data_IF_322005771887
#
_entry.id   IF_322005771887
#
_cell.length_a   1.000
_cell.length_b   1.000
_cell.length_c   1.000
_cell.angle_alpha   90.00
_cell.angle_beta   90.00
_cell.angle_gamma   90.00
#
_symmetry.space_group_name_H-M   'P 1'
#
loop_
_entity.id
_entity.type
_entity.pdbx_description
1 polymer ?
#
# COMPACT_ATOMS: atom_id res chain seq x y z
N UNK A 1 68.22 34.49 -32.46
CA UNK A 1 69.40 33.81 -31.43
C UNK A 1 68.71 32.83 -29.79
N UNK A 2 68.82 31.45 -30.14
CA UNK A 2 68.52 30.64 -28.87
C UNK A 2 66.98 30.48 -28.44
N UNK A 3 66.60 29.36 -28.66
CA UNK A 3 66.77 28.01 -28.53
C UNK A 3 66.73 28.04 -26.72
N UNK A 4 65.69 27.50 -25.39
CA UNK A 4 65.53 25.81 -25.30
C UNK A 4 64.59 25.71 -24.82
N UNK A 5 64.06 24.33 -25.30
CA UNK A 5 63.22 23.37 -24.39
C UNK A 5 63.40 22.83 -23.68
N UNK A 6 62.26 21.93 -23.17
CA UNK A 6 62.61 20.82 -22.13
C UNK A 6 61.80 21.08 -20.78
N UNK A 7 60.86 20.43 -20.01
CA UNK A 7 60.90 19.02 -19.75
C UNK A 7 59.36 18.79 -19.45
N UNK A 8 58.67 17.59 -20.47
CA UNK A 8 57.28 16.85 -19.45
C UNK A 8 57.84 15.92 -18.89
N UNK A 9 56.75 15.98 -17.28
CA UNK A 9 57.15 14.92 -16.63
C UNK A 9 55.69 14.77 -16.28
N UNK A 10 54.94 13.33 -17.06
CA UNK A 10 53.96 12.80 -16.94
C UNK A 10 53.92 11.96 -15.59
N UNK A 11 53.00 12.86 -14.47
CA UNK A 11 53.12 12.17 -13.27
C UNK A 11 51.54 11.14 -13.56
N UNK A 12 51.47 10.00 -13.91
CA UNK A 12 50.43 9.15 -13.70
C UNK A 12 49.79 9.16 -12.61
N UNK A 13 48.45 9.45 -12.10
CA UNK A 13 48.29 9.36 -10.99
C UNK A 13 46.47 7.81 -11.26
N UNK A 14 46.75 6.59 -11.00
CA UNK A 14 46.14 5.60 -11.27
C UNK A 14 44.85 6.22 -10.28
N UNK A 15 43.36 6.80 -11.08
CA UNK A 15 42.72 6.49 -10.27
C UNK A 15 41.90 4.74 -10.02
N UNK A 16 42.03 4.92 -8.67
CA UNK A 16 41.47 3.45 -8.53
C UNK A 16 39.88 3.88 -9.00
N UNK A 17 39.89 2.60 -9.76
CA UNK A 17 38.23 2.29 -9.95
C UNK A 17 37.38 1.79 -8.63
N UNK A 18 37.02 2.23 -7.72
CA UNK A 18 35.98 1.29 -6.66
C UNK A 18 35.22 1.07 -7.70
N UNK A 19 34.92 -0.34 -8.20
CA UNK A 19 33.94 -0.88 -8.28
C UNK A 19 33.17 -0.82 -7.51
N UNK A 20 31.96 -0.18 -7.22
CA UNK A 20 30.83 -0.09 -6.20
C UNK A 20 30.18 -1.18 -6.83
N UNK A 21 30.37 -2.03 -6.42
CA UNK A 21 29.18 -3.24 -6.23
C UNK A 21 27.73 -2.53 -5.96
N UNK A 22 27.20 -3.22 -7.29
CA UNK A 22 25.44 -2.35 -7.04
C UNK A 22 25.51 -3.44 -6.31
N UNK A 23 25.05 -3.05 -4.48
CA UNK A 23 24.61 -3.99 -3.49
C UNK A 23 23.09 -4.60 -4.36
N UNK A 24 22.79 -5.97 -4.53
CA UNK A 24 21.72 -6.47 -4.49
C UNK A 24 20.38 -5.94 -4.18
N UNK A 25 19.65 -6.09 -4.88
CA UNK A 25 18.21 -5.66 -4.65
C UNK A 25 17.66 -5.75 -2.63
N UNK A 26 16.95 -5.48 -2.13
CA UNK A 26 16.71 -6.09 -0.85
C UNK A 26 16.44 -7.44 -1.08
N UNK A 27 17.23 -8.36 0.16
CA UNK A 27 16.69 -10.18 -0.40
C UNK A 27 14.82 -9.90 0.19
N UNK A 28 14.24 -10.37 -0.68
CA UNK A 28 13.18 -10.48 -0.63
C UNK A 28 12.67 -11.48 0.57
N UNK A 29 11.33 -11.41 1.14
CA UNK A 29 10.78 -12.33 1.97
C UNK A 29 10.40 -13.56 1.14
N UNK A 30 11.41 -14.12 1.56
CA UNK A 30 11.06 -15.38 1.37
C UNK A 30 10.55 -15.97 2.25
N UNK A 31 8.99 -16.41 1.44
CA UNK A 31 7.56 -16.75 2.13
C UNK A 31 8.07 -18.63 2.78
N UNK A 32 7.20 -18.47 4.05
CA UNK A 32 7.14 -20.51 4.65
C UNK A 32 7.15 -21.67 3.45
N UNK A 33 7.81 -21.99 4.63
CA UNK A 33 8.50 -23.07 4.06
C UNK A 33 6.86 -24.42 3.44
N UNK A 34 7.02 -25.34 2.83
CA UNK A 34 5.90 -26.29 2.33
C UNK A 34 6.13 -27.69 3.33
N UNK A 35 5.41 -28.22 3.51
CA UNK A 35 5.26 -29.32 4.56
C UNK A 35 4.42 -30.15 3.89
N UNK A 36 5.13 -31.70 3.79
CA UNK A 36 4.11 -32.55 3.00
C UNK A 36 4.36 -33.59 4.47
N UNK A 37 3.05 -33.86 5.06
CA UNK A 37 2.90 -34.83 6.01
C UNK A 37 2.03 -35.89 5.74
N UNK A 38 2.32 -36.91 5.99
CA UNK A 38 2.81 -38.33 5.38
C UNK A 38 2.25 -39.10 6.39
N UNK A 39 1.01 -40.35 6.78
CA UNK A 39 1.17 -41.19 7.63
C UNK A 39 1.41 -42.60 7.02
N UNK A 40 2.42 -43.03 7.23
CA UNK A 40 3.25 -43.78 6.75
C UNK A 40 2.62 -45.49 7.20
N UNK A 41 2.34 -45.12 8.38
CA UNK A 41 1.41 -46.89 9.02
C UNK A 41 0.21 -46.28 9.96
N UNK A 42 -0.63 -47.28 10.17
CA UNK A 42 -1.95 -46.94 11.12
C UNK A 42 -1.94 -48.43 12.06
N UNK A 43 -2.34 -48.43 13.19
CA UNK A 43 -2.84 -49.89 13.71
C UNK A 43 -4.06 -48.87 14.86
N UNK A 44 -4.81 -50.07 15.39
CA UNK A 44 -6.10 -49.93 16.45
C UNK A 44 -4.96 -48.75 17.32
N UNK A 45 -5.73 -47.56 17.20
CA UNK A 45 -5.03 -46.67 18.95
C UNK A 45 -4.16 -45.69 18.37
N UNK A 46 -3.15 -45.58 16.70
CA UNK A 46 -2.29 -45.05 16.96
C UNK A 46 -1.83 -45.08 15.44
N UNK A 47 -0.84 -44.56 15.20
CA UNK A 47 -0.41 -43.95 14.07
C UNK A 47 1.43 -43.65 14.09
N UNK A 48 1.98 -43.57 12.32
CA UNK A 48 3.16 -43.04 12.66
C UNK A 48 3.29 -42.32 11.52
N UNK A 49 3.58 -41.50 11.13
CA UNK A 49 3.62 -40.05 10.47
C UNK A 49 5.15 -39.17 10.37
N UNK A 50 5.67 -39.62 8.92
CA UNK A 50 6.81 -38.75 8.18
C UNK A 50 6.21 -37.75 7.85
N UNK A 51 7.08 -36.51 8.70
CA UNK A 51 6.87 -34.85 8.17
C UNK A 51 8.11 -34.88 7.12
N UNK A 52 7.82 -34.08 6.33
CA UNK A 52 8.97 -33.01 5.38
C UNK A 52 8.86 -31.60 5.34
N UNK A 53 10.13 -30.66 5.80
CA UNK A 53 9.83 -29.25 5.43
C UNK A 53 10.60 -29.09 4.33
N UNK A 54 9.90 -28.30 3.48
CA UNK A 54 10.95 -27.49 2.29
C UNK A 54 11.02 -26.20 2.43
N UNK A 55 11.80 -25.25 3.26
CA UNK A 55 12.37 -24.16 3.23
C UNK A 55 11.96 -23.17 2.06
N UNK A 56 11.00 -22.97 1.49
CA UNK A 56 10.61 -21.38 0.78
C UNK A 56 11.03 -20.69 1.03
N UNK A 57 11.42 -20.25 1.96
CA UNK A 57 12.48 -19.13 2.93
C UNK A 57 13.30 -18.77 2.91
N UNK A 58 13.61 -17.76 3.50
CA UNK A 58 15.80 -17.66 4.27
C UNK A 58 16.02 -18.52 4.45
N UNK A 59 17.27 -18.69 4.36
CA UNK A 59 18.21 -19.99 4.92
C UNK A 59 18.04 -19.97 6.45
N UNK A 60 17.88 -21.00 7.29
CA UNK A 60 17.99 -20.67 8.64
C UNK A 60 18.93 -21.78 9.46
N UNK A 61 18.85 -21.44 10.64
CA UNK A 61 20.22 -22.02 11.24
C UNK A 61 19.17 -22.56 13.15
N UNK A 62 18.64 -23.77 12.87
CA UNK A 62 17.52 -23.62 14.07
C UNK A 62 16.36 -23.87 13.41
N UNK A 63 15.36 -25.21 13.20
CA UNK A 63 13.95 -25.24 12.65
C UNK A 63 13.13 -25.54 13.82
N UNK A 64 12.00 -24.82 14.08
CA UNK A 64 10.92 -25.50 15.09
C UNK A 64 9.61 -25.43 13.86
N UNK A 65 9.15 -26.65 14.03
CA UNK A 65 7.72 -26.63 13.29
C UNK A 65 6.43 -26.99 14.20
N UNK A 66 5.36 -26.38 14.12
CA UNK A 66 4.41 -26.15 14.80
C UNK A 66 2.98 -26.84 14.15
N UNK A 67 1.99 -26.96 14.59
CA UNK A 67 0.51 -27.68 14.10
C UNK A 67 -0.08 -27.74 15.57
N UNK A 68 -1.41 -28.03 14.89
CA UNK A 68 -2.38 -28.55 15.85
C UNK A 68 -3.33 -29.58 15.40
N UNK A 69 -3.11 -30.67 16.26
CA UNK A 69 -4.17 -31.93 16.31
C UNK A 69 -5.87 -31.50 16.30
N UNK A 70 -6.65 -32.05 15.45
CA UNK A 70 -8.03 -31.92 15.25
C UNK A 70 -8.54 -32.72 15.31
N UNK A 71 -7.88 -33.99 16.42
CA UNK A 71 -8.95 -34.98 16.65
C UNK A 71 -8.66 -35.51 18.53
N UNK A 72 -7.74 -34.59 19.10
CA UNK A 72 -7.36 -34.94 20.44
C UNK A 72 -5.93 -36.05 20.46
N UNK A 73 -5.52 -36.43 19.39
CA UNK A 73 -3.99 -37.07 19.28
C UNK A 73 -3.29 -36.31 19.96
N UNK A 74 -2.22 -37.58 21.01
CA UNK A 74 -0.83 -37.13 21.41
C UNK A 74 0.14 -37.29 20.70
N UNK A 75 1.19 -36.93 20.28
CA UNK A 75 2.77 -37.76 20.07
C UNK A 75 3.27 -38.41 21.13
N UNK A 76 3.70 -39.87 21.16
CA UNK A 76 4.33 -40.81 21.85
C UNK A 76 5.56 -41.09 21.77
N UNK A 77 6.02 -40.51 20.60
CA UNK A 77 7.28 -41.05 20.23
C UNK A 77 7.73 -39.73 18.65
N UNK A 78 9.15 -39.33 19.10
CA UNK A 78 9.77 -38.77 17.26
C UNK A 78 11.04 -39.03 17.55
N UNK A 79 11.19 -39.10 16.30
CA UNK A 79 12.78 -38.77 15.73
C UNK A 79 12.97 -38.20 14.70
N UNK A 80 14.36 -37.56 14.28
CA UNK A 80 14.67 -36.50 13.53
C UNK A 80 14.10 -34.88 14.26
N UNK A 81 13.44 -34.81 15.43
CA UNK A 81 13.79 -33.78 15.86
C UNK A 81 12.80 -34.24 16.97
N UNK A 82 12.49 -33.35 18.54
CA UNK A 82 12.23 -33.15 19.39
C UNK A 82 10.84 -32.77 19.14
N UNK A 83 9.69 -33.61 19.52
CA UNK A 83 8.09 -33.23 19.96
C UNK A 83 7.85 -32.79 21.31
N UNK A 84 7.49 -31.78 21.34
CA UNK A 84 6.53 -31.43 22.68
C UNK A 84 5.03 -31.16 22.29
N UNK A 85 4.04 -31.46 23.57
CA UNK A 85 2.73 -30.88 22.90
C UNK A 85 2.16 -30.90 24.08
N UNK A 86 1.10 -29.21 23.91
CA UNK A 86 0.09 -28.43 24.93
C UNK A 86 -1.14 -28.85 23.98
N UNK A 87 -1.86 -29.63 25.14
CA UNK A 87 -3.36 -29.47 24.54
C UNK A 87 -3.58 -30.09 23.04
N UNK A 88 -4.12 -29.23 22.01
CA UNK A 88 -3.89 -29.56 20.61
C UNK A 88 -2.37 -29.56 19.82
N UNK A 89 -2.12 -28.34 20.43
CA UNK A 89 -0.77 -27.80 19.83
C UNK A 89 0.53 -28.62 20.24
N UNK A 90 0.77 -28.83 19.10
CA UNK A 90 2.63 -29.50 18.53
C UNK A 90 3.59 -28.50 18.08
N UNK A 91 4.70 -28.90 18.23
CA UNK A 91 6.04 -28.32 18.66
C UNK A 91 7.19 -29.44 17.89
N UNK A 92 7.76 -29.39 16.92
CA UNK A 92 8.86 -30.08 17.08
C UNK A 92 10.28 -29.18 16.82
N UNK A 93 11.41 -29.18 17.55
CA UNK A 93 12.43 -28.79 16.75
C UNK A 93 13.52 -29.91 17.03
N UNK A 94 13.75 -29.12 15.37
CA UNK A 94 15.11 -30.22 14.91
C UNK A 94 16.28 -30.67 15.64
N UNK A 95 16.55 -31.65 15.67
CA UNK A 95 18.08 -32.41 15.69
C UNK A 95 19.73 -31.48 16.20
N UNK A 96 20.07 -32.32 16.47
CA UNK A 96 21.74 -31.45 16.57
C UNK A 96 22.65 -31.53 15.01
N UNK A 97 21.99 -32.25 14.02
CA UNK A 97 22.55 -32.60 12.91
C UNK A 97 21.62 -31.88 11.65
N UNK A 98 20.59 -31.64 12.12
CA UNK A 98 19.45 -31.16 11.20
C UNK A 98 19.06 -29.52 11.24
N UNK A 99 19.66 -28.64 11.91
CA UNK A 99 18.94 -27.48 12.28
C UNK A 99 19.59 -26.25 10.84
N UNK A 100 20.47 -26.68 10.44
CA UNK A 100 20.70 -25.97 9.15
C UNK A 100 19.78 -25.91 8.27
N UNK A 101 18.90 -25.36 7.80
CA UNK A 101 18.33 -25.57 6.37
C UNK A 101 18.38 -24.04 5.35
N UNK A 102 18.86 -24.50 4.26
CA UNK A 102 19.15 -23.38 3.40
C UNK A 102 17.78 -23.02 2.15
N UNK A 103 17.86 -21.84 1.76
CA UNK A 103 16.79 -21.61 0.69
C UNK A 103 16.73 -22.79 -0.17
N UNK A 104 15.22 -22.80 -0.48
CA UNK A 104 15.01 -24.70 -1.09
C UNK A 104 15.57 -25.57 -0.52
N UNK A 105 16.27 -25.87 0.57
CA UNK A 105 16.75 -27.61 1.17
C UNK A 105 15.45 -27.90 1.90
N UNK A 106 15.34 -28.99 2.16
CA UNK A 106 14.48 -30.21 2.76
C UNK A 106 14.91 -31.03 4.09
N UNK A 107 14.35 -31.06 4.90
CA UNK A 107 14.59 -31.87 6.12
C UNK A 107 13.28 -32.88 6.63
N UNK A 108 13.60 -33.58 7.01
CA UNK A 108 12.44 -35.04 7.63
C UNK A 108 12.39 -34.98 9.06
N UNK A 109 11.32 -35.31 9.70
CA UNK A 109 11.11 -36.37 11.22
C UNK A 109 10.06 -36.88 11.15
N UNK A 110 9.97 -38.04 12.18
CA UNK A 110 8.68 -38.86 11.67
C UNK A 110 8.23 -38.45 13.62
N UNK A 111 7.01 -39.62 13.72
CA UNK A 111 6.88 -39.43 14.66
C UNK A 111 5.86 -40.55 15.15
N UNK A 112 5.31 -41.15 16.42
CA UNK A 112 4.33 -41.85 16.64
C UNK A 112 3.36 -41.13 17.68
N UNK A 113 1.67 -41.31 17.27
CA UNK A 113 0.73 -40.58 17.82
C UNK A 113 -0.33 -41.76 17.90
N UNK A 114 -1.30 -41.17 19.25
CA UNK A 114 -2.11 -42.05 19.48
C UNK A 114 -3.40 -41.76 18.82
N UNK A 115 -4.42 -41.78 18.54
CA UNK A 115 -6.19 -42.07 17.89
C UNK A 115 -5.91 -41.96 16.45
N UNK A 116 -6.99 -41.24 15.83
CA UNK A 116 -7.38 -41.18 13.99
C UNK A 116 -6.41 -40.95 13.67
N UNK A 117 -6.19 -41.10 12.07
CA UNK A 117 -5.82 -39.88 11.22
C UNK A 117 -5.67 -39.16 10.59
N UNK A 118 -7.22 -38.71 11.27
CA UNK A 118 -8.05 -38.01 10.53
C UNK A 118 -8.74 -36.58 11.06
N UNK A 119 -8.36 -35.34 10.71
CA UNK A 119 -7.88 -35.08 10.01
C UNK A 119 -6.72 -34.40 9.77
N UNK A 120 -5.41 -34.37 8.91
CA UNK A 120 -4.46 -33.98 8.41
C UNK A 120 -4.49 -31.92 9.09
N UNK A 121 -3.52 -31.83 9.91
CA UNK A 121 -3.22 -30.47 10.30
C UNK A 121 -3.18 -30.00 8.75
N UNK A 122 -3.52 -28.48 8.61
CA UNK A 122 -3.30 -27.80 7.56
C UNK A 122 -2.48 -26.27 8.24
N UNK A 123 -2.00 -26.00 9.34
CA UNK A 123 -2.21 -24.83 10.31
C UNK A 123 -0.31 -25.33 10.46
N UNK A 124 0.64 -25.58 9.73
CA UNK A 124 1.59 -25.98 10.06
C UNK A 124 2.78 -24.40 9.60
N UNK A 125 3.53 -23.96 11.05
CA UNK A 125 4.29 -23.11 10.91
C UNK A 125 6.02 -23.25 11.25
N UNK A 126 6.50 -22.89 10.12
CA UNK A 126 8.10 -23.07 10.37
C UNK A 126 9.04 -21.25 11.06
N UNK A 127 9.26 -22.12 12.71
CA UNK A 127 9.54 -20.72 13.31
C UNK A 127 8.87 -19.76 13.75
N UNK A 128 7.51 -19.84 13.75
CA UNK A 128 6.11 -19.04 13.82
C UNK A 128 5.73 -18.49 12.42
N UNK A 129 6.26 -18.62 11.40
CA UNK A 129 5.84 -18.62 9.71
C UNK A 129 5.10 -19.25 9.42
N UNK A 130 3.80 -19.12 8.94
CA UNK A 130 3.07 -20.22 8.43
C UNK A 130 3.32 -21.07 6.92
N UNK A 131 3.50 -22.24 6.97
CA UNK A 131 3.61 -23.03 5.73
C UNK A 131 2.75 -22.70 4.74
N UNK A 132 3.10 -22.25 3.71
CA UNK A 132 2.03 -21.98 2.87
C UNK A 132 1.81 -22.73 1.36
N UNK A 133 3.29 -23.71 1.25
CA UNK A 133 3.34 -24.49 0.19
C UNK A 133 3.62 -23.57 -1.04
N UNK A 134 3.69 -22.42 -1.70
CA UNK A 134 3.53 -21.82 -2.27
C UNK A 134 4.82 -20.92 -2.46
N UNK A 135 6.03 -20.79 -3.29
CA UNK A 135 7.03 -19.31 -3.03
C UNK A 135 5.80 -17.90 -3.77
N UNK A 136 6.71 -16.96 -3.29
CA UNK A 136 5.94 -16.04 -4.27
C UNK A 136 6.20 -15.61 -5.27
N UNK A 137 5.47 -14.79 -6.07
CA UNK A 137 5.38 -14.80 -7.31
C UNK A 137 6.57 -13.97 -8.07
N UNK A 138 7.38 -14.58 -9.01
CA UNK A 138 8.68 -13.70 -9.61
C UNK A 138 8.43 -12.52 -9.78
N UNK A 139 6.62 -12.28 -10.77
CA UNK A 139 6.45 -11.13 -10.66
C UNK A 139 5.46 -10.68 -10.15
N UNK A 140 5.31 -9.91 -9.11
CA UNK A 140 3.97 -9.54 -8.29
C UNK A 140 2.84 -8.92 -8.87
N UNK A 141 3.16 -8.31 -9.64
CA UNK A 141 2.32 -7.53 -10.49
C UNK A 141 1.69 -8.31 -11.43
N UNK A 142 1.99 -9.87 -12.06
CA UNK A 142 1.55 -10.43 -13.05
C UNK A 142 0.12 -10.34 -13.29
N UNK A 143 -0.16 -11.31 -11.85
CA UNK A 143 -1.96 -11.26 -11.67
C UNK A 143 -2.42 -11.13 -10.62
N UNK A 144 -1.92 -9.45 -10.40
CA UNK A 144 -2.53 -8.42 -9.94
C UNK A 144 -3.03 -7.21 -10.77
N UNK A 145 -4.18 -6.86 -10.94
CA UNK A 145 -4.49 -5.42 -11.13
C UNK A 145 -4.58 -4.44 -9.95
N UNK A 146 -3.82 -3.24 -10.53
CA UNK A 146 -3.00 -2.31 -9.44
C UNK A 146 -3.52 -1.24 -9.86
N UNK A 147 -3.85 -0.38 -8.95
CA UNK A 147 -4.23 0.72 -8.78
C UNK A 147 -3.84 1.62 -7.87
N UNK A 148 -3.21 3.39 -8.14
CA UNK A 148 -2.20 3.98 -7.76
C UNK A 148 -0.85 4.33 -8.25
N UNK A 149 0.31 4.68 -7.84
CA UNK A 149 1.55 4.71 -8.82
C UNK A 149 2.52 3.58 -7.87
N UNK A 150 3.02 2.48 -8.38
CA UNK A 150 3.45 1.42 -7.84
C UNK A 150 4.52 1.18 -8.87
N UNK A 151 5.19 1.12 -8.50
CA UNK A 151 6.78 1.03 -9.36
C UNK A 151 7.01 -0.52 -9.98
N UNK A 152 7.80 -0.57 -10.64
CA UNK A 152 7.67 -2.07 -11.70
C UNK A 152 8.42 -3.61 -10.67
N UNK A 153 9.08 -2.54 -9.51
CA UNK A 153 9.48 -3.35 -8.74
C UNK A 153 7.96 -3.47 -7.11
N UNK A 154 7.06 -3.31 -7.65
CA UNK A 154 5.92 -3.37 -7.02
C UNK A 154 5.86 -2.82 -5.46
N UNK A 155 6.53 -1.46 -5.59
CA UNK A 155 6.84 -0.66 -4.43
C UNK A 155 5.52 0.29 -4.93
N UNK A 156 5.51 1.27 -3.34
CA UNK A 156 4.56 2.54 -3.50
C UNK A 156 4.15 2.90 -2.05
N UNK A 157 4.44 4.15 -1.96
CA UNK A 157 4.17 5.29 -1.24
C UNK A 157 2.92 6.09 -0.42
N UNK A 158 2.29 6.20 -1.45
CA UNK A 158 0.89 6.95 -1.79
C UNK A 158 -0.11 6.06 -1.05
N UNK A 159 -0.95 7.45 -0.37
CA UNK A 159 -2.20 6.54 0.30
C UNK A 159 -3.09 6.37 -0.58
N UNK A 160 -3.77 4.84 -0.09
CA UNK A 160 -4.95 4.42 -0.97
C UNK A 160 -4.37 3.08 -2.19
N UNK A 161 -3.04 3.10 -2.08
CA UNK A 161 -2.67 2.02 -3.62
C UNK A 161 -3.35 0.98 -3.34
N UNK A 162 -4.07 0.18 -3.69
CA UNK A 162 -4.62 -0.92 -3.83
C UNK A 162 -4.15 -2.13 -4.80
N UNK A 163 -3.99 -3.51 -4.68
CA UNK A 163 -4.02 -4.62 -5.58
C UNK A 163 -5.15 -5.34 -5.04
N UNK A 164 -6.00 -5.84 -6.70
CA UNK A 164 -6.66 -6.91 -6.52
C UNK A 164 -6.60 -8.02 -7.40
N UNK A 165 -6.66 -9.22 -6.91
CA UNK A 165 -6.56 -10.69 -7.84
C UNK A 165 -7.72 -11.44 -7.52
N UNK A 166 -7.23 -12.66 -8.40
CA UNK A 166 -8.75 -13.82 -8.28
C UNK A 166 -8.04 -14.89 -7.86
N UNK A 167 -8.41 -15.50 -6.62
CA UNK A 167 -7.82 -17.23 -6.70
C UNK A 167 -9.04 -18.19 -6.64
N UNK A 168 -8.42 -19.24 -7.01
CA UNK A 168 -9.58 -20.45 -6.64
C UNK A 168 -8.99 -21.45 -5.80
N UNK A 169 -9.78 -21.98 -4.67
CA UNK A 169 -9.33 -22.66 -3.29
C UNK A 169 -9.64 -22.11 -2.50
N UNK A 170 -9.19 -23.00 -1.14
CA UNK A 170 -10.02 -22.56 0.38
C UNK A 170 -8.81 -21.25 0.92
N UNK A 171 -8.55 -20.88 0.89
CA UNK A 171 -8.01 -19.52 0.96
C UNK A 171 -6.78 -18.98 0.00
N UNK A 172 -6.58 -17.42 0.60
CA UNK A 172 -5.88 -17.03 -0.46
C UNK A 172 -4.41 -16.31 0.81
N UNK A 173 -3.13 -16.44 0.37
CA UNK A 173 -2.06 -15.65 0.71
C UNK A 173 -1.65 -14.03 0.34
N UNK A 174 -1.68 -13.06 1.29
CA UNK A 174 -0.95 -11.73 0.58
C UNK A 174 0.03 -11.62 1.25
N UNK A 175 1.17 -11.57 0.00
CA UNK A 175 2.48 -11.50 0.51
C UNK A 175 2.95 -9.80 0.76
N UNK A 176 3.90 -9.19 1.78
CA UNK A 176 3.69 -7.94 2.07
C UNK A 176 5.57 -7.94 2.54
N UNK A 177 5.99 -6.90 2.37
CA UNK A 177 7.26 -6.15 2.87
C UNK A 177 6.87 -4.84 3.35
N UNK A 178 6.19 -4.27 4.13
CA UNK A 178 5.94 -3.56 4.86
C UNK A 178 5.56 -3.29 6.07
N UNK A 179 6.40 -2.75 7.16
CA UNK A 179 6.79 -2.29 8.37
C UNK A 179 6.28 -0.95 8.94
N UNK A 180 5.85 -0.09 7.71
CA UNK A 180 5.37 1.35 8.43
C UNK A 180 3.58 1.40 8.20
N UNK A 181 3.15 0.77 7.17
CA UNK A 181 1.54 0.81 6.86
C UNK A 181 0.47 -0.30 7.15
N UNK A 182 -0.46 0.53 7.42
CA UNK A 182 -1.66 -0.58 7.59
C UNK A 182 -2.80 -0.58 6.92
N UNK A 183 -3.20 -2.02 6.51
CA UNK A 183 -3.60 -2.45 5.28
C UNK A 183 -5.53 -2.66 5.82
N UNK A 184 -6.43 -3.02 4.66
CA UNK A 184 -6.89 -3.83 4.70
C UNK A 184 -7.27 -4.65 4.03
N UNK A 185 -7.60 -6.27 4.24
CA UNK A 185 -7.74 -7.35 3.41
C UNK A 185 -9.09 -7.88 3.57
N UNK A 186 -9.69 -7.57 2.00
CA UNK A 186 -11.02 -7.77 1.31
C UNK A 186 -10.93 -8.86 0.69
N UNK A 187 -12.09 -9.94 0.99
CA UNK A 187 -12.26 -11.14 -0.09
C UNK A 187 -13.34 -10.55 -0.11
N UNK A 188 -14.12 -11.01 -1.40
CA UNK A 188 -15.57 -11.23 -2.29
C UNK A 188 -16.09 -9.76 -1.53
N UNK A 189 -15.58 -8.71 -1.62
CA UNK A 189 -16.11 -7.53 -1.41
C UNK A 189 -16.29 -7.20 0.80
N UNK A 190 -15.98 -7.81 0.95
CA UNK A 190 -15.39 -8.08 2.60
C UNK A 190 -14.58 -7.65 3.36
N UNK A 191 -14.23 -6.69 4.22
CA UNK A 191 -12.66 -6.61 5.26
C UNK A 191 -12.92 -8.09 6.02
N UNK A 192 -11.75 -8.60 5.68
CA UNK A 192 -11.95 -10.10 6.74
C UNK A 192 -10.38 -9.61 7.57
N UNK A 193 -9.54 -8.72 7.32
CA UNK A 193 -8.58 -8.68 8.35
C UNK A 193 -8.40 -6.54 7.85
N UNK A 194 -8.10 -6.22 9.30
CA UNK A 194 -7.18 -5.16 9.18
C UNK A 194 -5.38 -5.58 9.55
N UNK A 195 -4.64 -5.11 8.69
CA UNK A 195 -3.07 -5.58 9.68
C UNK A 195 -2.55 -4.20 9.47
N UNK A 196 -1.81 -4.68 10.48
CA UNK A 196 -1.36 -3.77 11.55
C UNK A 196 0.36 -3.44 11.23
N UNK A 197 1.22 -2.65 10.38
CA UNK A 197 2.13 -2.98 10.32
C UNK A 197 3.31 -4.04 10.24
N UNK A 198 2.41 -4.86 8.70
CA UNK A 198 2.78 -6.15 9.06
C UNK A 198 4.00 -6.69 8.83
N UNK A 199 5.06 -5.72 8.54
CA UNK A 199 6.58 -6.24 8.38
C UNK A 199 6.19 -7.08 7.07
N UNK A 200 7.47 -7.84 6.99
CA UNK A 200 7.83 -8.82 5.98
C UNK A 200 6.85 -10.21 6.62
N UNK A 201 5.81 -10.57 5.90
CA UNK A 201 5.07 -11.71 6.12
C UNK A 201 4.15 -12.19 4.50
N UNK A 202 3.46 -13.54 5.07
CA UNK A 202 2.39 -13.65 4.19
C UNK A 202 0.96 -13.85 4.83
N UNK A 203 0.48 -12.99 4.89
CA UNK A 203 -0.91 -12.60 5.38
C UNK A 203 -1.86 -14.12 4.96
N UNK A 204 -2.28 -14.94 5.61
CA UNK A 204 -3.47 -16.11 5.01
C UNK A 204 -4.54 -15.87 5.33
N UNK A 205 -5.53 -15.68 4.77
CA UNK A 205 -7.13 -15.88 4.78
C UNK A 205 -7.40 -17.31 4.68
N UNK A 206 -7.77 -17.96 5.06
CA UNK A 206 -8.42 -19.46 5.22
C UNK A 206 -9.52 -19.78 5.67
N UNK A 207 -9.84 -21.05 5.35
CA UNK A 207 -11.25 -21.45 5.46
C UNK A 207 -12.17 -20.86 4.69
N UNK A 208 -11.87 -20.55 3.55
CA UNK A 208 -13.08 -20.20 2.35
C UNK A 208 -13.71 -21.08 1.97
N UNK A 209 -14.45 -21.14 1.05
CA UNK A 209 -15.72 -21.86 0.16
C UNK A 209 -14.55 -22.84 -0.96
N UNK A 210 -14.57 -23.68 -1.15
CA UNK A 210 -13.50 -24.20 -2.62
C UNK A 210 -14.02 -23.83 -3.59
N UNK A 211 -13.96 -22.09 -4.22
CA UNK A 211 -14.71 -21.52 -4.66
C UNK A 211 -13.80 -20.72 -5.67
N UNK A 212 -14.14 -19.94 -6.41
CA UNK A 212 -13.13 -18.62 -7.12
C UNK A 212 -13.58 -17.11 -6.08
N UNK A 213 -12.67 -16.72 -5.65
CA UNK A 213 -12.68 -15.56 -4.84
C UNK A 213 -11.72 -14.37 -5.50
N UNK A 214 -12.55 -13.04 -5.15
CA UNK A 214 -11.96 -11.90 -5.42
C UNK A 214 -11.30 -11.44 -3.84
N UNK A 215 -9.70 -10.86 -3.89
CA UNK A 215 -8.98 -10.37 -2.85
C UNK A 215 -8.75 -9.21 -3.37
N UNK A 216 -8.68 -8.30 -2.17
CA UNK A 216 -8.35 -6.73 -2.49
C UNK A 216 -7.77 -6.50 -1.44
N UNK A 217 -6.40 -6.28 -1.62
CA UNK A 217 -5.36 -5.42 -0.58
C UNK A 217 -5.95 -3.74 -0.57
N UNK A 218 -5.94 -3.24 0.40
CA UNK A 218 -5.54 -1.65 -0.09
C UNK A 218 -4.71 -1.08 1.59
N UNK A 219 -4.27 0.01 0.81
CA UNK A 219 -3.28 0.45 1.90
C UNK A 219 -3.90 1.56 2.80
N UNK A 220 -4.35 1.76 3.58
CA UNK A 220 -4.62 2.67 4.75
C UNK A 220 -4.39 4.42 4.94
N UNK A 221 -3.13 3.89 5.51
CA UNK A 221 -1.74 4.85 6.25
C UNK A 221 -1.38 5.80 4.52
N UNK A 222 -1.04 7.03 5.47
CA UNK A 222 -0.08 8.08 4.61
C UNK A 222 1.14 7.57 5.55
N UNK A 223 2.26 7.61 4.46
CA UNK A 223 3.73 7.35 4.79
C UNK A 223 4.44 7.72 3.94
N UNK A 224 4.77 9.44 4.16
CA UNK A 224 5.76 9.88 3.17
C UNK A 224 7.44 10.09 3.34
N UNK A 225 7.69 9.22 4.29
CA UNK A 225 9.07 9.07 4.90
C UNK A 225 9.54 7.36 4.69
N UNK A 226 8.67 6.59 3.93
CA UNK A 226 8.98 5.26 3.08
C UNK A 226 8.11 4.49 2.20
N UNK A 227 8.29 3.49 1.84
CA UNK A 227 7.45 2.74 1.05
C UNK A 227 7.33 1.31 1.48
N UNK A 228 6.17 0.78 1.38
CA UNK A 228 5.80 -0.88 0.89
C UNK A 228 6.11 -1.26 -0.07
N UNK A 229 5.79 -2.52 0.29
CA UNK A 229 6.26 -3.73 -0.98
C UNK A 229 5.32 -4.61 -1.42
N UNK A 230 4.83 -4.89 -2.56
CA UNK A 230 3.49 -6.34 -2.80
C UNK A 230 4.41 -7.15 -3.19
N UNK A 231 4.11 -8.16 -2.21
CA UNK A 231 4.96 -9.41 -3.20
C UNK A 231 4.12 -10.57 -3.94
N UNK A 232 2.42 -9.71 -4.27
CA UNK A 232 1.74 -10.99 -4.66
C UNK A 232 1.36 -11.39 -4.03
N UNK A 233 -0.36 -12.46 -4.26
CA UNK A 233 -0.94 -13.29 -4.03
C UNK A 233 -0.46 -14.25 -4.44
N UNK A 234 -0.85 -15.52 -3.10
CA UNK A 234 -0.70 -17.14 -3.59
C UNK A 234 -1.81 -17.66 -2.86
N UNK A 235 -1.74 -18.92 -3.68
CA UNK A 235 -2.97 -19.53 -2.98
C UNK A 235 -3.40 -20.63 -2.11
N UNK A 236 -3.61 -20.96 -1.44
CA UNK A 236 -4.01 -22.34 0.26
C UNK A 236 -3.41 -23.12 -1.05
N UNK A 237 -2.42 -24.37 -0.60
CA UNK A 237 -2.97 -25.99 -1.17
C UNK A 237 -3.48 -26.71 -1.79
N UNK A 238 -3.54 -26.72 -3.10
CA UNK A 238 -4.59 -27.17 -4.43
C UNK A 238 -5.40 -26.12 -4.70
N UNK A 239 -5.21 -24.40 -4.42
CA UNK A 239 -5.84 -23.88 -5.05
C UNK A 239 -4.71 -23.44 -6.64
N UNK A 240 -5.04 -22.21 -6.87
CA UNK A 240 -4.79 -21.68 -7.46
C UNK A 240 -4.75 -20.10 -7.72
N UNK A 241 -3.99 -18.92 -8.30
CA UNK A 241 -3.79 -17.55 -8.56
C UNK A 241 -4.39 -17.46 -10.06
N UNK A 242 -5.56 -16.99 -10.44
CA UNK A 242 -6.20 -16.68 -11.68
C UNK A 242 -5.89 -15.24 -12.45
N UNK A 243 -6.06 -15.02 -13.72
CA UNK A 243 -5.38 -13.83 -14.45
C UNK A 243 -6.08 -12.77 -13.06
N UNK A 244 -5.53 -11.53 -13.28
CA UNK A 244 -6.10 -10.62 -12.60
C UNK A 244 -7.43 -9.71 -13.51
N UNK A 245 -8.23 -9.28 -12.10
CA UNK A 245 -9.49 -8.36 -13.00
C UNK A 245 -9.28 -7.85 -13.83
N UNK A 246 -10.46 -7.48 -14.63
CA UNK A 246 -10.20 -6.57 -15.56
C UNK A 246 -10.33 -5.00 -15.18
N UNK A 247 -9.05 -4.48 -15.56
CA UNK A 247 -9.72 -3.23 -15.20
C UNK A 247 -10.78 -1.95 -15.40
N UNK A 248 -10.56 -1.05 -14.59
CA UNK A 248 -12.37 -0.50 -14.60
C UNK A 248 -11.88 0.53 -15.93
N UNK A 249 -13.21 0.55 -16.48
CA UNK A 249 -12.75 1.69 -17.48
C UNK A 249 -12.79 3.15 -17.33
N UNK A 250 -13.80 3.36 -15.93
CA UNK A 250 -13.69 4.65 -15.59
C UNK A 250 -12.19 4.87 -14.63
N UNK A 251 -11.63 5.67 -14.68
CA UNK A 251 -10.53 6.39 -13.64
C UNK A 251 -10.29 7.92 -13.30
N UNK A 252 -10.27 8.14 -11.97
CA UNK A 252 -10.42 9.07 -11.31
C UNK A 252 -9.14 9.07 -10.64
N UNK A 253 -8.82 10.69 -10.66
CA UNK A 253 -6.94 11.13 -9.64
C UNK A 253 -7.88 12.24 -8.67
N UNK A 254 -7.42 11.85 -7.49
CA UNK A 254 -7.89 12.59 -6.69
C UNK A 254 -6.45 13.15 -5.76
N UNK A 255 -5.82 14.53 -6.26
CA UNK A 255 -4.93 15.39 -5.61
C UNK A 255 -5.25 16.22 -4.57
N UNK A 256 -4.41 16.47 -3.10
CA UNK A 256 -4.60 16.91 -2.68
C UNK A 256 -3.99 17.04 -0.97
N UNK A 257 -4.68 17.39 -0.16
CA UNK A 257 -3.98 17.76 1.28
C UNK A 257 -4.05 16.31 2.06
N UNK A 258 -4.94 16.43 3.43
CA UNK A 258 -5.07 15.75 4.71
C UNK A 258 -6.21 15.71 4.48
N UNK A 259 -7.25 16.26 3.79
CA UNK A 259 -8.48 16.01 3.95
C UNK A 259 -8.97 15.07 2.25
N UNK A 260 -7.78 14.95 1.50
CA UNK A 260 -8.27 14.06 0.64
C UNK A 260 -7.28 12.42 0.80
N UNK A 261 -6.46 12.70 1.97
CA UNK A 261 -6.30 11.63 2.30
C UNK A 261 -6.63 10.42 3.29
N UNK A 262 -7.81 11.14 4.04
CA UNK A 262 -8.69 10.79 4.94
C UNK A 262 -8.01 10.91 6.32
N UNK A 263 -6.81 12.01 6.37
CA UNK A 263 -6.23 11.95 7.96
C UNK A 263 -7.12 12.32 8.70
N UNK A 264 -6.84 10.68 9.74
CA UNK A 264 -7.43 10.78 11.22
C UNK A 264 -9.20 10.36 11.41
N UNK A 265 -9.47 9.99 9.99
CA UNK A 265 -11.30 10.06 9.58
C UNK A 265 -12.03 8.49 10.73
N UNK A 266 -10.92 7.83 11.07
CA UNK A 266 -11.76 6.58 12.19
C UNK A 266 -11.61 7.39 13.23
N UNK A 267 -11.01 7.99 13.71
CA UNK A 267 -11.15 9.00 15.40
C UNK A 267 -12.33 9.27 15.44
N UNK A 268 -12.96 8.76 16.80
CA UNK A 268 -14.18 9.02 17.15
C UNK A 268 -13.90 10.76 18.31
N UNK A 269 -12.24 11.25 18.00
CA UNK A 269 -12.59 12.01 19.04
C UNK A 269 -11.41 13.06 18.17
N UNK A 270 -11.00 14.20 18.70
CA UNK A 270 -10.29 15.04 18.18
C UNK A 270 -8.86 14.96 18.60
N UNK A 271 -8.42 14.75 19.55
CA UNK A 271 -7.27 14.51 20.01
C UNK A 271 -7.24 13.18 20.01
N UNK A 272 -6.19 12.52 18.93
CA UNK A 272 -5.80 11.06 18.71
C UNK A 272 -4.63 10.82 19.49
N UNK A 273 -3.89 11.18 20.13
CA UNK A 273 -2.91 11.30 20.88
C UNK A 273 -2.76 9.96 21.68
N UNK A 274 -3.78 9.47 22.87
CA UNK A 274 -4.07 8.29 22.73
C UNK A 274 -4.86 7.79 22.65
N UNK A 275 -5.26 6.92 21.35
CA UNK A 275 -5.76 6.47 20.19
C UNK A 275 -5.12 5.58 19.24
N UNK A 276 -4.01 5.53 19.35
CA UNK A 276 -2.85 5.05 18.14
C UNK A 276 -2.83 6.31 17.63
N UNK A 277 -2.75 7.85 17.67
CA UNK A 277 -2.10 8.45 17.11
C UNK A 277 -2.88 8.68 15.62
N UNK A 278 -2.79 9.44 14.66
CA UNK A 278 -3.18 9.74 12.93
C UNK A 278 -3.18 8.60 12.35
N UNK A 279 -2.15 8.01 12.46
CA UNK A 279 -1.40 6.81 11.68
C UNK A 279 -2.44 5.79 11.52
N UNK A 280 -2.71 5.45 12.69
CA UNK A 280 -4.06 4.25 13.31
C UNK A 280 -5.29 4.73 12.75
N UNK A 281 -5.46 6.02 12.90
CA UNK A 281 -6.96 6.60 12.39
C UNK A 281 -7.00 7.15 11.19
N UNK A 282 -6.17 6.56 10.63
CA UNK A 282 -6.40 7.37 8.76
C UNK A 282 -6.35 6.11 8.25
N UNK A 283 -7.77 6.34 7.65
CA UNK A 283 -8.04 5.20 6.62
C UNK A 283 -8.26 5.90 4.99
N UNK A 284 -7.42 5.62 4.35
CA UNK A 284 -7.64 6.49 2.91
C UNK A 284 -8.85 5.70 2.26
N UNK A 285 -9.01 4.24 2.09
CA UNK A 285 -10.22 3.75 1.03
C UNK A 285 -11.37 3.99 1.74
N UNK A 286 -11.61 4.62 3.02
CA UNK A 286 -13.30 5.04 3.15
C UNK A 286 -13.05 7.03 2.90
N UNK A 287 -11.99 7.75 2.94
CA UNK A 287 -11.99 9.10 2.03
C UNK A 287 -13.08 9.16 0.76
N UNK A 288 -13.70 10.51 1.05
CA UNK A 288 -14.03 10.95 0.03
C UNK A 288 -13.97 10.81 -1.49
N UNK A 289 -12.51 10.67 -1.60
CA UNK A 289 -12.23 10.58 -2.93
C UNK A 289 -12.57 8.86 -3.16
N UNK A 290 -11.51 7.60 -2.01
CA UNK A 290 -11.82 6.20 -2.57
C UNK A 290 -13.19 6.07 -2.74
N UNK A 291 -14.43 6.76 -1.66
CA UNK A 291 -15.94 6.02 -1.83
C UNK A 291 -16.51 7.07 -3.00
N UNK A 292 -15.92 7.77 -3.32
CA UNK A 292 -16.82 8.47 -5.46
C UNK A 292 -16.47 7.66 -5.72
N UNK A 293 -14.56 7.02 -6.08
CA UNK A 293 -14.43 6.49 -6.99
C UNK A 293 -15.25 4.97 -7.18
N UNK A 294 -15.24 4.55 -6.22
CA UNK A 294 -16.11 3.05 -5.65
C UNK A 294 -17.21 3.34 -6.23
N UNK A 295 -18.21 4.11 -6.16
CA UNK A 295 -19.46 4.78 -6.18
C UNK A 295 -19.83 4.65 -7.43
N UNK A 296 -18.73 5.18 -8.63
CA UNK A 296 -18.85 5.40 -9.79
C UNK A 296 -18.21 3.91 -10.38
N UNK A 297 -17.52 3.08 -9.97
CA UNK A 297 -17.18 1.83 -10.40
C UNK A 297 -16.01 2.43 -11.24
N UNK A 298 -14.72 3.43 -10.33
CA UNK A 298 -13.73 3.62 -11.16
C UNK A 298 -12.52 3.23 -10.46
N UNK A 299 -11.47 2.87 -11.00
CA UNK A 299 -10.19 2.73 -10.46
C UNK A 299 -9.69 4.21 -10.50
N UNK A 300 -8.90 4.31 -9.40
CA UNK A 300 -8.54 5.74 -8.79
C UNK A 300 -7.04 5.57 -8.11
N UNK A 301 -6.91 6.71 -8.32
CA UNK A 301 -5.11 7.63 -8.12
C UNK A 301 -5.51 8.12 -6.60
N UNK A 302 -5.41 8.28 -5.30
CA UNK A 302 -5.11 9.13 -4.06
C UNK A 302 -3.85 9.66 -4.12
N UNK A 303 -3.14 11.02 -5.18
CA UNK A 303 -1.95 11.37 -5.01
C UNK A 303 -2.23 12.80 -3.95
N UNK A 304 -2.04 12.43 -2.65
CA UNK A 304 -2.23 13.67 -1.64
C UNK A 304 -1.48 13.26 -0.85
N UNK A 305 -0.87 14.58 0.17
CA UNK A 305 0.21 14.85 1.35
C UNK A 305 -0.38 15.25 2.29
N UNK A 306 -0.65 15.15 3.22
CA UNK A 306 -0.78 16.03 4.67
C UNK A 306 -0.39 17.43 4.95
N UNK A 307 -0.79 18.44 5.14
CA UNK A 307 -0.23 19.67 5.57
C UNK A 307 0.47 20.18 4.30
N UNK A 308 0.34 19.78 2.94
CA UNK A 308 1.13 20.84 2.10
C UNK A 308 0.25 21.37 1.36
N UNK A 309 0.57 22.58 0.88
CA UNK A 309 -0.54 23.33 0.13
C UNK A 309 0.35 23.59 -1.34
N UNK A 310 -0.39 24.78 -2.08
CA UNK A 310 0.24 24.93 -3.21
C UNK A 310 1.37 25.52 -3.33
N UNK A 311 1.28 26.79 -2.51
CA UNK A 311 2.07 27.08 -2.30
C UNK A 311 2.85 27.56 -1.14
N UNK A 312 1.88 27.38 -0.03
CA UNK A 312 2.41 27.60 1.49
C UNK A 312 1.95 25.90 2.39
N UNK A 313 2.93 25.56 3.22
CA UNK A 313 2.35 24.32 3.90
C UNK A 313 1.47 24.76 5.28
N UNK A 314 0.78 24.01 5.86
CA UNK A 314 0.36 24.32 7.36
C UNK A 314 1.39 24.63 8.24
N UNK A 315 0.94 26.35 8.38
CA UNK A 315 1.38 26.94 9.50
C UNK A 315 2.97 27.45 8.82
N UNK A 316 2.81 27.30 7.59
CA UNK A 316 4.44 27.91 7.01
C UNK A 316 5.70 26.84 7.14
N UNK A 317 5.04 25.48 7.26
CA UNK A 317 6.11 24.51 7.77
C UNK A 317 7.01 24.55 6.39
N UNK A 318 8.08 23.34 6.87
CA UNK A 318 8.93 22.62 5.28
C UNK A 318 9.08 24.15 3.92
N UNK A 319 9.88 24.99 4.57
CA UNK A 319 9.76 26.71 3.74
C UNK A 319 10.56 26.10 2.17
N UNK A 320 10.59 26.05 0.97
CA UNK A 320 11.29 25.67 0.59
C UNK A 320 10.35 24.04 -0.81
N UNK A 321 9.52 23.94 0.28
CA UNK A 321 9.10 22.52 -0.27
C UNK A 321 7.35 22.69 -0.67
N UNK A 322 6.26 22.19 -1.49
CA UNK A 322 5.09 22.52 -1.66
C UNK A 322 4.68 20.98 -2.73
N UNK A 323 3.04 20.76 -2.53
CA UNK A 323 2.47 19.90 -2.86
C UNK A 323 3.24 19.39 -4.22
N UNK A 324 3.43 20.73 -5.23
CA UNK A 324 3.67 20.34 -6.48
C UNK A 324 5.26 19.87 -6.48
N UNK A 325 6.13 20.14 -5.63
CA UNK A 325 7.36 19.56 -5.43
C UNK A 325 7.44 17.88 -5.26
N UNK A 326 6.66 17.18 -4.79
CA UNK A 326 5.94 15.89 -4.60
C UNK A 326 4.87 15.34 -5.81
N UNK A 327 4.23 16.06 -6.34
CA UNK A 327 3.19 15.65 -7.76
C UNK A 327 3.88 14.88 -8.47
N UNK A 328 4.77 14.65 -9.02
CA UNK A 328 5.63 13.74 -10.06
C UNK A 328 6.28 12.57 -9.12
N UNK A 329 6.33 12.25 -8.09
CA UNK A 329 7.03 11.29 -7.59
C UNK A 329 6.33 9.90 -7.77
N UNK A 330 6.88 8.95 -7.71
CA UNK A 330 6.35 7.71 -7.92
C UNK A 330 6.54 7.14 -6.45
N UNK A 331 7.17 7.12 -5.66
CA UNK A 331 7.60 7.02 -4.26
C UNK A 331 7.82 8.26 -3.89
N UNK A 332 7.67 8.87 -2.59
CA UNK A 332 7.21 9.91 -2.06
C UNK A 332 9.08 10.28 -1.42
N UNK A 333 9.31 9.17 -1.02
CA UNK A 333 10.58 9.41 0.25
C UNK A 333 11.70 9.29 -1.17
N UNK A 334 11.81 9.06 -2.52
CA UNK A 334 12.72 9.21 -3.02
C UNK A 334 12.72 10.96 -3.94
N UNK A 335 13.68 11.09 -3.37
CA UNK A 335 14.13 12.22 -4.16
C UNK A 335 14.24 12.65 -5.54
N UNK A 336 13.88 13.38 -6.33
CA UNK A 336 14.17 13.37 -8.11
C UNK A 336 13.08 12.35 -8.86
N UNK A 337 12.50 11.63 -8.26
CA UNK A 337 11.81 10.60 -8.90
C UNK A 337 10.81 10.74 -9.62
N UNK A 338 10.62 10.45 -10.63
CA UNK A 338 9.36 10.75 -11.37
C UNK A 338 8.96 9.54 -11.97
N UNK A 339 7.45 9.68 -11.81
CA UNK A 339 6.42 8.85 -12.03
C UNK A 339 6.25 8.85 -13.48
N UNK A 340 6.16 7.23 -14.13
CA UNK A 340 6.41 7.00 -15.59
C UNK A 340 4.95 7.27 -15.82
N UNK A 341 4.01 7.86 -16.22
CA UNK A 341 2.40 7.44 -16.37
C UNK A 341 2.34 6.33 -16.92
N UNK A 342 1.67 5.06 -17.10
CA UNK A 342 1.36 4.07 -17.86
C UNK A 342 0.25 5.30 -18.76
N UNK A 343 0.39 4.53 -20.23
CA UNK A 343 -0.52 4.80 -21.13
C UNK A 343 -1.78 4.64 -20.68
N UNK A 344 -1.54 3.95 -19.78
CA UNK A 344 -2.85 3.07 -19.54
C UNK A 344 -3.84 3.75 -18.95
N UNK A 345 -3.51 5.02 -18.14
CA UNK A 345 -3.91 5.78 -17.00
C UNK A 345 -4.36 7.03 -17.62
N UNK A 346 -5.45 7.13 -18.03
CA UNK A 346 -5.88 8.26 -18.70
C UNK A 346 -7.16 9.06 -17.71
N UNK A 347 -7.27 9.68 -16.81
CA UNK A 347 -8.12 9.72 -16.03
C UNK A 347 -9.21 10.75 -16.50
N UNK A 348 -11.04 10.19 -17.02
CA UNK A 348 -11.74 11.12 -17.12
C UNK A 348 -11.75 12.24 -16.37
N UNK A 349 -11.74 11.84 -15.26
CA UNK A 349 -12.18 12.96 -14.02
C UNK A 349 -10.85 13.18 -12.95
N UNK A 350 -10.20 14.51 -12.64
CA UNK A 350 -9.45 14.86 -11.67
C UNK A 350 -10.01 15.85 -10.75
N UNK A 351 -9.80 15.63 -9.10
CA UNK A 351 -10.42 16.49 -8.59
C UNK A 351 -8.61 16.95 -7.30
N UNK A 352 -8.94 18.23 -7.26
CA UNK A 352 -7.69 19.18 -6.75
C UNK A 352 -8.81 19.49 -5.78
N UNK A 353 -7.89 19.07 -4.43
CA UNK A 353 -8.38 20.21 -3.22
C UNK A 353 -7.23 20.37 -2.25
N UNK A 354 -6.79 21.55 -3.02
CA UNK A 354 -5.30 21.76 -2.43
C UNK A 354 -5.76 23.49 -1.77
N UNK A 355 -5.41 24.24 -1.13
CA UNK A 355 -5.28 25.39 -0.64
C UNK A 355 -6.02 25.22 1.05
N UNK A 356 -6.32 24.46 1.45
CA UNK A 356 -6.36 24.26 3.07
C UNK A 356 -5.30 25.13 3.90
N UNK A 357 -3.91 24.44 3.76
CA UNK A 357 -2.84 24.88 4.51
C UNK A 357 -2.13 25.89 3.95
N UNK A 358 -2.99 26.35 2.76
CA UNK A 358 -1.98 27.57 2.56
C UNK A 358 -2.64 28.81 3.07
N UNK A 359 -4.08 29.01 3.45
CA UNK A 359 -5.07 29.90 4.23
C UNK A 359 -5.27 29.45 5.14
N UNK A 360 -5.21 28.31 6.32
CA UNK A 360 -5.77 27.88 7.75
C UNK A 360 -5.32 28.16 8.84
N UNK A 361 -4.06 28.62 8.15
CA UNK A 361 -3.27 30.04 9.78
C UNK A 361 -2.97 31.09 9.38
N UNK A 362 -2.65 32.05 10.41
CA UNK A 362 -2.35 33.36 10.22
C UNK A 362 -0.82 32.73 9.35
N UNK A 363 -0.29 34.14 9.00
CA UNK A 363 1.26 33.69 8.45
C UNK A 363 1.64 34.64 9.41
N UNK A 364 3.16 33.76 9.42
CA UNK A 364 4.11 34.29 10.95
C UNK A 364 4.93 35.26 10.40
N UNK A 365 5.47 35.97 11.45
CA UNK A 365 6.96 36.80 11.40
C UNK A 365 7.76 36.02 10.84
N UNK A 366 8.30 36.46 9.66
CA UNK A 366 9.48 36.14 8.87
C UNK A 366 9.09 34.78 7.91
N UNK A 367 8.03 35.06 7.44
CA UNK A 367 7.50 34.28 6.31
C UNK A 367 7.59 35.29 5.25
N UNK A 368 7.61 34.97 3.75
CA UNK A 368 7.85 36.06 2.68
C UNK A 368 7.04 36.32 2.37
N UNK A 369 5.76 36.63 3.03
CA UNK A 369 4.07 36.00 2.50
C UNK A 369 3.15 37.49 2.99
N UNK A 370 2.34 38.33 2.58
CA UNK A 370 1.54 38.80 3.09
C UNK A 370 -0.01 38.39 2.64
N UNK A 371 -1.04 38.37 3.23
CA UNK A 371 -2.60 37.59 2.72
C UNK A 371 -2.85 38.10 0.83
N UNK A 372 -2.19 39.21 0.12
CA UNK A 372 -2.69 39.47 -0.79
C UNK A 372 -1.31 38.73 -1.92
N UNK A 373 0.18 39.01 -1.30
CA UNK A 373 1.02 38.21 -2.10
C UNK A 373 1.29 36.60 -1.86
N UNK A 374 0.48 36.11 -0.49
CA UNK A 374 0.10 34.86 -1.06
C UNK A 374 -0.90 34.28 -1.70
N UNK A 375 -2.10 34.82 -1.79
CA UNK A 375 -3.07 34.94 -2.77
C UNK A 375 -2.59 34.95 -4.18
N UNK A 376 -2.65 35.72 -4.90
CA UNK A 376 -1.60 35.97 -5.67
C UNK A 376 -0.71 34.90 -6.24
N UNK A 377 0.26 34.32 -5.27
CA UNK A 377 0.80 33.03 -5.56
C UNK A 377 0.17 31.97 -5.97
N UNK A 378 -0.90 31.80 -4.88
CA UNK A 378 -1.66 30.69 -4.89
C UNK A 378 -2.40 30.39 -6.19
N UNK A 379 -3.02 31.69 -6.43
CA UNK A 379 -3.80 31.77 -7.81
C UNK A 379 -3.00 31.10 -8.72
N UNK A 380 -1.49 31.86 -8.87
CA UNK A 380 -0.70 31.92 -10.09
C UNK A 380 -0.24 30.11 -10.26
N UNK A 381 0.48 29.64 -8.82
CA UNK A 381 0.58 28.48 -8.86
C UNK A 381 -0.77 27.67 -9.38
N UNK A 382 -1.73 27.33 -8.98
CA UNK A 382 -2.82 26.86 -9.32
C UNK A 382 -2.70 26.55 -10.79
N UNK A 383 -2.95 28.16 -11.50
CA UNK A 383 -2.89 28.36 -13.03
C UNK A 383 -1.73 27.52 -13.55
N UNK A 384 -0.61 27.10 -13.55
CA UNK A 384 0.60 26.40 -13.89
C UNK A 384 -0.11 24.94 -13.06
N UNK A 385 -0.29 24.45 -12.37
CA UNK A 385 -0.69 23.38 -12.18
C UNK A 385 -1.64 22.76 -13.01
N UNK A 386 -2.51 23.66 -13.18
CA UNK A 386 -3.96 23.07 -14.50
C UNK A 386 -3.04 22.93 -16.04
N UNK A 387 -2.13 23.72 -16.11
CA UNK A 387 -1.44 23.82 -17.33
C UNK A 387 -0.53 22.15 -17.36
N UNK A 388 -0.14 22.15 -16.30
CA UNK A 388 0.98 20.62 -16.04
C UNK A 388 -0.20 19.24 -16.31
N UNK A 389 -1.52 19.44 -15.53
CA UNK A 389 -2.25 18.54 -16.01
C UNK A 389 -2.92 18.55 -17.38
N UNK A 390 -3.18 19.24 -17.93
CA UNK A 390 -3.25 19.00 -18.99
C UNK A 390 -2.59 19.33 -20.04
N UNK A 391 -1.18 19.44 -19.36
CA UNK A 391 -0.02 18.25 -20.38
C UNK A 391 -0.22 17.06 -20.65
N UNK A 392 -0.36 16.80 -19.19
CA UNK A 392 -0.47 15.33 -19.13
C UNK A 392 -1.55 14.25 -19.55
N UNK A 393 -2.47 15.22 -19.14
CA UNK A 393 -3.92 14.09 -19.22
C UNK A 393 -4.66 14.90 -20.36
N UNK A 394 -4.37 15.96 -21.31
CA UNK A 394 -5.22 16.91 -22.36
C UNK A 394 -6.47 17.03 -22.09
N UNK A 395 -7.10 17.56 -22.86
CA UNK A 395 -8.23 18.57 -22.63
C UNK A 395 -9.21 17.87 -22.76
N UNK A 396 -8.77 16.19 -22.80
CA UNK A 396 -10.31 15.52 -22.56
C UNK A 396 -11.01 15.66 -20.90
N UNK A 397 -10.19 15.42 -20.26
CA UNK A 397 -10.11 15.43 -18.41
C UNK A 397 -10.80 16.17 -18.38
N UNK A 398 -11.71 16.16 -17.30
CA UNK A 398 -12.87 17.01 -16.19
C UNK A 398 -11.81 17.36 -15.38
N UNK A 399 -11.94 18.35 -15.05
CA UNK A 399 -10.89 18.80 -13.67
C UNK A 399 -11.43 19.38 -12.36
N UNK A 400 -11.89 18.82 -11.60
CA UNK A 400 -12.18 19.61 -10.45
C UNK A 400 -11.46 20.68 -9.18
N UNK A 401 -11.64 21.82 -9.49
CA UNK A 401 -10.68 22.71 -8.16
C UNK A 401 -11.63 22.49 -7.05
N UNK A 402 -11.39 22.15 -6.42
CA UNK A 402 -12.39 21.32 -4.68
C UNK A 402 -11.68 22.40 -3.76
N UNK A 403 -13.04 23.55 -3.00
CA UNK A 403 -12.99 24.00 -1.77
C UNK A 403 -14.01 23.79 -1.21
N UNK A 404 -14.51 24.09 0.01
CA UNK A 404 -15.26 23.48 1.12
C UNK A 404 -15.50 24.33 1.95
N UNK A 405 -16.96 25.38 2.32
CA UNK A 405 -17.61 26.07 3.29
C UNK A 405 -17.31 27.37 2.42
N UNK A 406 -17.06 28.61 3.24
CA UNK A 406 -16.76 29.86 2.53
C UNK A 406 -15.67 30.37 3.02
N UNK A 407 -15.82 31.33 2.81
CA UNK A 407 -13.85 32.54 2.96
C UNK A 407 -12.85 32.72 1.80
N UNK A 408 -11.89 33.31 2.09
CA UNK A 408 -10.98 33.25 1.12
C UNK A 408 -10.51 32.03 0.36
N UNK A 409 -10.35 30.87 0.89
CA UNK A 409 -9.90 29.44 -0.18
C UNK A 409 -11.07 29.40 -1.10
N UNK A 410 -12.63 28.98 -0.70
CA UNK A 410 -13.15 28.38 -2.13
C UNK A 410 -13.79 30.12 -2.98
N UNK A 411 -13.23 31.16 -2.42
CA UNK A 411 -13.48 32.26 -3.31
C UNK A 411 -12.27 32.91 -4.44
N UNK A 412 -11.06 32.21 -3.79
CA UNK A 412 -10.19 31.88 -4.79
C UNK A 412 -10.05 31.04 -5.45
N UNK A 413 -10.28 29.63 -5.24
CA UNK A 413 -10.60 28.16 -6.00
C UNK A 413 -11.54 29.37 -7.29
N UNK A 414 -12.60 29.45 -6.63
CA UNK A 414 -14.19 29.73 -7.51
C UNK A 414 -12.98 30.73 -8.57
N UNK A 415 -12.18 31.86 -8.46
CA UNK A 415 -11.23 32.72 -9.20
C UNK A 415 -10.71 31.77 -10.28
N UNK A 416 -10.34 31.10 -9.87
CA UNK A 416 -8.85 30.13 -10.48
C UNK A 416 -9.64 29.61 -11.60
N UNK A 417 -10.68 28.76 -11.36
CA UNK A 417 -11.33 28.24 -12.42
C UNK A 417 -12.13 29.32 -13.25
N UNK A 418 -12.87 30.54 -12.70
CA UNK A 418 -13.62 31.90 -13.85
C UNK A 418 -12.39 31.89 -14.44
N UNK A 419 -11.25 32.48 -13.84
CA UNK A 419 -10.05 32.96 -15.03
C UNK A 419 -9.58 32.09 -15.91
N UNK A 420 -9.58 30.53 -15.59
CA UNK A 420 -9.29 29.41 -16.33
C UNK A 420 -10.32 29.41 -17.93
N UNK A 421 -11.91 29.37 -16.97
CA UNK A 421 -12.89 28.79 -18.38
C UNK A 421 -13.20 30.36 -19.09
N UNK A 422 -12.74 32.01 -19.02
CA UNK A 422 -11.99 33.14 -19.61
C UNK A 422 -11.16 32.64 -20.79
N UNK A 423 -10.20 31.72 -20.55
CA UNK A 423 -8.64 31.56 -21.01
C UNK A 423 -9.73 30.13 -22.24
N UNK A 424 -11.10 29.76 -21.96
CA UNK A 424 -11.64 28.56 -23.02
C UNK A 424 -11.81 27.40 -22.97
N UNK A 425 -10.80 26.83 -21.24
CA UNK A 425 -11.37 25.98 -20.22
C UNK A 425 -12.28 25.26 -19.34
N UNK A 426 -13.00 25.54 -20.63
CA UNK A 426 -14.87 25.09 -19.98
C UNK A 426 -14.81 23.56 -18.90
N UNK A 427 -14.09 22.81 -19.03
CA UNK A 427 -13.58 21.45 -18.70
C UNK A 427 -13.10 21.65 -17.27
N UNK A 428 -12.45 22.74 -16.74
CA UNK A 428 -11.99 23.03 -15.32
C UNK A 428 -13.34 23.63 -14.66
N UNK A 429 -13.92 23.23 -13.57
CA UNK A 429 -14.88 23.53 -13.09
C UNK A 429 -14.80 23.50 -11.61
N UNK A 430 -15.67 24.44 -11.09
CA UNK A 430 -15.49 24.70 -9.27
C UNK A 430 -16.18 23.41 -8.36
N UNK A 431 -15.68 22.60 -7.67
CA UNK A 431 -17.17 21.96 -6.87
C UNK A 431 -16.45 22.15 -5.50
N UNK A 432 -17.33 22.43 -4.60
CA UNK A 432 -17.34 22.74 -3.16
C UNK A 432 -18.85 22.18 -2.40
N UNK A 433 -18.35 22.13 -1.17
CA UNK A 433 -20.05 21.31 -0.11
C UNK A 433 -19.58 22.67 0.84
N UNK A 434 -20.95 23.27 0.84
CA UNK A 434 -21.53 24.67 1.55
C UNK A 434 -22.58 23.60 3.14
N UNK A 435 -22.89 22.39 2.72
CA UNK A 435 -23.31 21.90 4.25
C UNK A 435 -22.77 21.73 5.38
N UNK A 436 -23.00 21.39 6.40
CA UNK A 436 -22.52 21.34 7.50
C UNK A 436 -21.74 20.04 7.79
N UNK A 437 -20.40 19.99 8.09
CA UNK A 437 -19.72 18.54 8.90
C UNK A 437 -19.16 18.69 10.01
N UNK A 438 -19.43 17.64 10.64
CA UNK A 438 -18.98 17.68 12.46
C UNK A 438 -17.49 17.48 12.76
N UNK A 439 -16.41 17.33 11.58
CA UNK A 439 -15.05 17.85 12.03
C UNK A 439 -14.42 16.73 13.11
N UNK A 440 -14.98 15.89 13.49
CA UNK A 440 -14.35 14.53 14.10
C UNK A 440 -13.80 13.74 14.45
N UNK A 441 -13.08 13.80 13.24
CA UNK A 441 -11.70 13.52 12.82
C UNK A 441 -10.27 14.09 13.75
N UNK A 442 -9.09 13.55 13.54
CA UNK A 442 -8.19 14.02 14.36
C UNK A 442 -8.04 15.03 13.86
N UNK A 443 -7.28 16.57 15.26
CA UNK A 443 -7.51 17.73 14.74
C UNK A 443 -8.46 18.45 13.90
N UNK A 444 -9.58 18.42 14.22
CA UNK A 444 -11.07 18.79 13.37
C UNK A 444 -11.04 18.71 11.85
N UNK A 445 -10.63 17.17 11.64
CA UNK A 445 -10.43 16.71 9.82
C UNK A 445 -11.89 16.12 9.77
N UNK A 446 -11.97 15.87 8.76
CA UNK A 446 -13.27 14.76 8.29
C UNK A 446 -13.51 13.70 9.18
N UNK A 447 -14.47 13.56 9.65
CA UNK A 447 -14.82 12.38 10.26
C UNK A 447 -15.21 11.65 8.73
N UNK A 448 -15.32 9.85 9.53
CA UNK A 448 -15.72 9.02 8.57
C UNK A 448 -17.40 9.73 7.80
N UNK A 449 -17.80 10.51 8.68
CA UNK A 449 -19.47 10.47 8.67
C UNK A 449 -19.39 11.97 7.23
N UNK A 450 -18.38 12.71 7.70
CA UNK A 450 -18.00 13.72 6.52
C UNK A 450 -17.55 13.63 5.25
N UNK A 451 -16.74 12.39 4.98
CA UNK A 451 -16.18 11.61 4.01
C UNK A 451 -17.32 11.02 3.16
N UNK A 452 -18.47 10.04 3.85
CA UNK A 452 -19.45 9.84 3.39
C UNK A 452 -20.74 11.00 2.31
N UNK A 453 -20.94 11.80 3.30
CA UNK A 453 -21.59 12.97 2.88
C UNK A 453 -20.99 13.70 1.86
N UNK A 454 -19.10 14.38 1.60
CA UNK A 454 -18.50 14.57 0.73
C UNK A 454 -18.98 13.57 -0.84
N UNK A 455 -18.74 12.36 -0.19
CA UNK A 455 -18.33 11.61 -1.62
C UNK A 455 -19.95 11.62 -1.82
N UNK A 456 -21.21 11.51 -1.09
CA UNK A 456 -22.38 11.58 -2.06
C UNK A 456 -22.83 12.72 -2.78
N UNK A 457 -22.16 14.20 -2.03
CA UNK A 457 -22.53 15.46 -2.58
C UNK A 457 -21.47 15.25 -4.06
N UNK A 458 -20.15 14.50 -4.32
CA UNK A 458 -19.21 14.77 -5.18
C UNK A 458 -19.65 13.79 -6.35
N UNK A 459 -20.70 12.60 -6.37
CA UNK A 459 -21.58 11.52 -6.61
C UNK A 459 -22.27 12.27 -7.60
N UNK A 460 -23.12 13.00 -6.85
CA UNK A 460 -24.63 13.78 -7.60
C UNK A 460 -24.02 14.75 -8.40
N UNK A 461 -22.71 15.49 -8.64
CA UNK A 461 -22.13 16.57 -8.94
C UNK A 461 -21.67 15.65 -9.88
N UNK A 462 -20.81 14.59 -10.08
CA UNK A 462 -20.06 14.42 -11.35
C UNK A 462 -21.37 14.04 -12.27
N UNK A 463 -22.23 13.07 -11.86
CA UNK A 463 -23.31 12.55 -12.61
C UNK A 463 -24.00 13.55 -13.70
N UNK A 464 -24.66 14.85 -13.07
CA UNK A 464 -24.60 15.99 -13.86
C UNK A 464 -23.44 16.77 -14.62
N UNK A 465 -22.41 16.18 -15.12
CA UNK A 465 -21.65 16.73 -15.71
C UNK A 465 -21.71 15.60 -17.48
N UNK A 466 -22.51 14.74 -17.04
CA UNK A 466 -22.67 14.26 -18.63
C UNK A 466 -20.77 13.76 -19.12
N UNK A 467 -20.13 13.49 -18.25
CA UNK A 467 -18.93 12.94 -18.68
C UNK A 467 -18.41 11.45 -19.44
N UNK A 468 -17.85 12.01 -20.83
CA UNK A 468 -17.81 10.47 -21.69
C UNK A 468 -16.38 10.04 -20.99
N UNK A 469 -16.92 8.81 -19.80
CA UNK A 469 -16.01 7.72 -19.33
C UNK A 469 -15.32 6.80 -20.48
#
# INVERSE_FOLDING_TARGET
MHRSRLAAAAALTAALTAAVTIGGAPAQAAVGCKVDYQVTNQWQGGFTANVQIANLGDAVNGWRLTWSFGGGQAVTASWGGTATQSGAQVSVANASWNGSLGSGASTSFGFNANGSTTPVPTDFALNGTSCTGAPAPADPLAKAHTAGRVTKDARYSWPGVYFEGRVRGTGVGVVLDDSANDYDVQVDGSTVATLVTPGKTTYWVNNLANAEHRVRLVKRTESTWTSGQFGGFVAATGGQVLDKPVARTRQVEFIGDSLTVGYGNLSTTRDCSTNGGVTRNTNTDISYGALTAKSLNADYQVNAFSGLGMVRNYNGGSPGTNYRTYYDRALLNVEGDVWPVPSTWRPQLVVIGLGTNDFSTAINPGEPWTPESLLAAYKSAYQGFLDKLRTRYGTGTTILVSAHGSGTLPNAARQVVADRNAQGDSKVRFWGYEGSLDLLGCDWHFSARDHRVLSGSLVDYVSRLGLAW
#
